data_IF_126336464973
#
_entry.id   IF_126336464973
#
_cell.length_a   1.000
_cell.length_b   1.000
_cell.length_c   1.000
_cell.angle_alpha   90.00
_cell.angle_beta   90.00
_cell.angle_gamma   90.00
#
_symmetry.space_group_name_H-M   'P 1'
#
loop_
_entity.id
_entity.type
_entity.pdbx_description
1 polymer ?
#
# COMPACT_ATOMS: atom_id res chain seq x y z
N UNK A 1 -6.82 -44.39 -42.29
CA UNK A 1 -6.85 -42.85 -41.95
C UNK A 1 -7.63 -42.39 -40.94
N UNK A 2 -8.54 -42.87 -40.82
CA UNK A 2 -9.63 -42.13 -39.66
C UNK A 2 -9.07 -41.83 -38.10
N UNK A 3 -8.27 -43.45 -37.99
CA UNK A 3 -7.86 -43.53 -36.21
C UNK A 3 -6.54 -42.80 -36.18
N UNK A 4 -6.11 -42.07 -36.77
CA UNK A 4 -4.85 -41.12 -36.76
C UNK A 4 -5.53 -39.96 -36.43
N UNK A 5 -6.32 -39.39 -37.11
CA UNK A 5 -7.20 -38.15 -37.15
C UNK A 5 -7.49 -37.86 -35.54
N UNK A 6 -7.93 -38.60 -34.95
CA UNK A 6 -8.49 -38.80 -33.55
C UNK A 6 -8.06 -38.78 -32.77
N UNK A 7 -6.30 -39.01 -32.21
CA UNK A 7 -4.92 -39.23 -31.71
C UNK A 7 -4.60 -37.94 -31.87
N UNK A 8 -4.83 -37.05 -32.89
CA UNK A 8 -4.24 -35.79 -32.86
C UNK A 8 -5.29 -34.67 -32.22
N UNK A 9 -6.35 -34.55 -31.91
CA UNK A 9 -7.48 -33.81 -31.63
C UNK A 9 -7.46 -33.98 -30.38
N UNK A 10 -6.74 -35.28 -29.81
CA UNK A 10 -6.92 -35.91 -28.12
C UNK A 10 -5.76 -35.46 -27.45
N UNK A 11 -4.66 -34.78 -28.61
CA UNK A 11 -3.32 -34.41 -28.04
C UNK A 11 -3.07 -32.63 -27.93
N UNK A 12 -4.06 -31.87 -28.67
CA UNK A 12 -4.58 -30.55 -28.69
C UNK A 12 -5.46 -29.61 -27.54
N UNK A 13 -5.93 -30.78 -26.57
CA UNK A 13 -6.68 -30.14 -25.48
C UNK A 13 -5.52 -30.02 -24.26
N UNK A 14 -4.20 -29.56 -24.68
CA UNK A 14 -3.50 -28.97 -23.46
C UNK A 14 -4.66 -27.61 -22.83
N UNK A 15 -4.85 -28.03 -22.39
CA UNK A 15 -6.14 -26.78 -21.05
C UNK A 15 -4.60 -25.83 -20.84
N UNK A 16 -4.62 -24.67 -21.77
CA UNK A 16 -3.93 -23.88 -20.98
C UNK A 16 -4.50 -23.34 -20.03
N UNK A 17 -4.13 -23.40 -19.10
CA UNK A 17 -4.59 -23.28 -17.36
C UNK A 17 -4.30 -22.09 -17.21
N UNK A 18 -4.83 -21.27 -17.32
CA UNK A 18 -4.53 -19.47 -16.83
C UNK A 18 -4.04 -19.35 -15.14
N UNK A 19 -2.73 -19.21 -15.35
CA UNK A 19 -2.37 -19.03 -14.41
C UNK A 19 -2.76 -17.69 -13.33
N UNK A 20 -2.33 -18.29 -12.31
CA UNK A 20 -2.96 -17.25 -11.36
C UNK A 20 -1.76 -16.30 -10.63
N UNK A 21 -1.49 -15.05 -11.83
CA UNK A 21 -0.72 -14.70 -10.76
C UNK A 21 -0.97 -12.81 -11.29
N UNK A 22 -0.06 -12.12 -10.88
CA UNK A 22 -0.36 -10.71 -11.30
C UNK A 22 -0.60 -9.89 -12.85
N UNK A 23 -1.40 -9.50 -13.11
CA UNK A 23 -1.59 -8.89 -14.51
C UNK A 23 -1.74 -7.42 -14.50
N UNK A 24 -1.03 -6.91 -15.93
CA UNK A 24 -0.81 -5.57 -16.08
C UNK A 24 -2.33 -4.91 -16.49
N UNK A 25 -2.61 -3.43 -16.89
CA UNK A 25 -3.81 -2.84 -16.85
C UNK A 25 -4.19 -3.93 -18.66
N UNK A 26 -3.81 -4.06 -19.21
CA UNK A 26 -3.81 -4.96 -20.82
C UNK A 26 -3.96 -6.24 -20.68
N UNK A 27 -4.14 -6.97 -19.14
CA UNK A 27 -4.23 -8.48 -18.74
C UNK A 27 -3.19 -9.12 -18.75
N UNK A 28 -1.53 -8.35 -19.47
CA UNK A 28 -0.55 -9.32 -19.56
C UNK A 28 -0.21 -9.30 -17.97
N UNK A 29 0.62 -11.18 -18.30
CA UNK A 29 1.01 -11.59 -16.72
C UNK A 29 2.95 -10.34 -16.51
N UNK A 30 2.50 -10.22 -15.22
CA UNK A 30 3.93 -9.55 -14.52
C UNK A 30 4.06 -10.16 -13.42
N UNK A 31 5.65 -9.75 -13.33
CA UNK A 31 6.47 -10.30 -11.75
C UNK A 31 5.66 -9.63 -10.94
N UNK A 32 5.66 -8.42 -10.61
CA UNK A 32 4.78 -7.58 -9.59
C UNK A 32 4.16 -6.28 -10.24
N UNK A 33 3.54 -5.80 -9.50
CA UNK A 33 3.10 -4.43 -9.81
C UNK A 33 2.88 -3.42 -8.26
N UNK A 34 2.89 -2.01 -8.72
CA UNK A 34 2.51 -0.89 -8.06
C UNK A 34 1.43 -0.25 -8.44
N UNK A 35 0.46 0.40 -7.32
CA UNK A 35 -0.93 1.11 -7.77
C UNK A 35 -0.29 2.12 -6.73
N UNK A 36 -0.79 3.42 -7.11
CA UNK A 36 -0.83 4.74 -7.08
C UNK A 36 -2.33 5.34 -6.98
N UNK A 37 -3.39 5.24 -6.13
CA UNK A 37 -4.63 6.01 -6.33
C UNK A 37 -4.20 7.46 -6.27
N UNK A 38 -4.85 8.06 -6.87
CA UNK A 38 -4.93 9.93 -6.90
C UNK A 38 -6.31 10.17 -6.64
N UNK A 39 -6.71 10.98 -5.81
CA UNK A 39 -7.90 11.33 -4.46
C UNK A 39 -8.73 11.64 -5.60
N UNK A 40 -10.15 11.83 -5.97
CA UNK A 40 -11.25 12.06 -7.07
C UNK A 40 -10.94 13.52 -7.10
N UNK A 41 -10.65 14.35 -5.83
CA UNK A 41 -10.82 15.35 -5.40
C UNK A 41 -9.52 16.18 -6.35
N UNK A 42 -9.30 16.08 -6.83
CA UNK A 42 -7.72 16.39 -7.81
C UNK A 42 -7.58 15.63 -9.22
N UNK A 43 -8.45 14.58 -8.96
CA UNK A 43 -8.28 14.25 -10.40
C UNK A 43 -9.04 15.16 -11.80
N UNK A 44 -8.58 15.02 -12.95
CA UNK A 44 -9.48 15.45 -13.67
C UNK A 44 -10.57 15.47 -14.29
N UNK A 45 -11.82 15.87 -14.17
CA UNK A 45 -13.44 15.52 -14.50
C UNK A 45 -13.78 15.07 -13.43
N UNK A 46 -13.18 14.87 -12.12
CA UNK A 46 -13.86 13.88 -11.36
C UNK A 46 -13.68 12.51 -11.36
N UNK A 47 -13.39 12.06 -11.87
CA UNK A 47 -13.13 10.57 -12.27
C UNK A 47 -11.92 10.07 -11.30
N UNK A 48 -11.79 9.11 -11.82
CA UNK A 48 -10.20 8.07 -10.52
C UNK A 48 -9.36 8.07 -11.31
N UNK A 49 -7.91 8.56 -11.11
CA UNK A 49 -6.97 8.31 -11.40
C UNK A 49 -5.87 7.45 -10.95
N UNK A 50 -4.93 6.83 -11.31
CA UNK A 50 -3.99 5.68 -10.73
C UNK A 50 -2.59 5.81 -11.39
N UNK A 51 -1.76 5.91 -10.71
CA UNK A 51 -0.56 5.91 -11.21
C UNK A 51 0.02 4.60 -11.02
N UNK A 52 0.50 3.95 -12.35
CA UNK A 52 1.00 2.35 -12.52
C UNK A 52 2.08 2.15 -12.96
N UNK A 53 3.07 1.20 -12.20
CA UNK A 53 4.55 0.74 -12.35
C UNK A 53 4.69 -0.71 -12.13
N UNK A 54 5.54 -1.54 -12.98
CA UNK A 54 5.98 -2.91 -12.81
C UNK A 54 6.92 -3.35 -13.57
N UNK A 55 8.16 -4.13 -13.45
CA UNK A 55 9.88 -3.82 -13.37
C UNK A 55 9.94 -3.26 -15.13
N UNK A 56 8.44 -3.73 -16.01
CA UNK A 56 9.00 -3.06 -17.65
C UNK A 56 9.24 -1.43 -18.12
N UNK A 57 9.09 -0.78 -16.56
CA UNK A 57 8.29 0.50 -16.23
C UNK A 57 9.68 1.49 -15.90
N UNK A 58 10.08 2.96 -16.61
CA UNK A 58 10.42 3.69 -15.91
C UNK A 58 9.93 4.76 -15.13
N UNK A 59 8.85 4.89 -15.16
CA UNK A 59 8.14 6.35 -14.74
C UNK A 59 6.82 5.61 -14.65
N UNK A 60 5.75 6.17 -13.78
CA UNK A 60 4.34 6.20 -13.77
C UNK A 60 3.43 5.98 -15.15
N UNK A 61 3.19 5.13 -15.22
CA UNK A 61 1.79 5.17 -16.24
C UNK A 61 0.83 5.87 -15.47
N UNK A 62 -0.30 6.71 -16.09
CA UNK A 62 -1.60 7.25 -15.45
C UNK A 62 -2.41 6.51 -16.26
N UNK A 63 -3.65 5.84 -15.79
CA UNK A 63 -4.83 4.90 -16.39
C UNK A 63 -6.16 5.89 -15.22
N UNK A 64 -7.48 5.99 -16.05
CA UNK A 64 -8.55 5.79 -15.52
C UNK A 64 -8.62 4.61 -14.83
N UNK A 65 -9.53 4.72 -13.60
CA UNK A 65 -10.05 3.41 -13.14
C UNK A 65 -11.17 3.37 -14.22
N UNK A 66 -11.32 1.74 -14.59
CA UNK A 66 -11.91 1.11 -15.16
C UNK A 66 -12.44 -0.47 -14.30
N UNK A 67 -13.30 -0.83 -13.65
CA UNK A 67 -13.48 -2.27 -13.49
C UNK A 67 -12.93 -3.22 -14.24
N UNK A 68 -12.65 -3.18 -15.62
CA UNK A 68 -12.50 -4.26 -16.65
C UNK A 68 -10.85 -4.04 -16.47
N UNK A 69 -10.16 -3.05 -16.51
CA UNK A 69 -8.49 -3.01 -17.12
C UNK A 69 -8.02 -2.20 -15.71
N UNK A 70 -8.37 -2.41 -14.33
CA UNK A 70 -7.94 -2.39 -13.34
C UNK A 70 -7.49 -3.69 -12.85
N UNK A 71 -6.15 -3.25 -12.74
CA UNK A 71 -4.77 -4.94 -12.61
C UNK A 71 -5.63 -5.63 -11.75
N UNK A 72 -5.86 -5.10 -10.16
CA UNK A 72 -6.65 -5.39 -8.21
C UNK A 72 -7.80 -6.46 -9.23
N UNK A 73 -8.98 -5.90 -9.67
CA UNK A 73 -9.42 -7.29 -10.26
C UNK A 73 -10.06 -8.10 -10.93
N UNK A 74 -8.55 -8.03 -11.76
CA UNK A 74 -7.95 -9.27 -12.94
C UNK A 74 -8.25 -10.64 -11.35
N UNK A 75 -7.41 -10.33 -10.42
CA UNK A 75 -7.61 -11.64 -9.25
C UNK A 75 -8.85 -11.69 -8.56
N UNK A 76 -9.14 -10.94 -8.38
CA UNK A 76 -10.81 -11.17 -8.05
C UNK A 76 -12.33 -12.08 -9.26
N UNK A 77 -11.50 -11.81 -10.86
CA UNK A 77 -12.24 -11.84 -11.41
C UNK A 77 -11.68 -14.29 -11.72
N UNK A 78 -10.65 -14.33 -11.26
CA UNK A 78 -10.49 -15.65 -11.06
C UNK A 78 -11.40 -16.22 -10.42
N UNK A 79 -12.51 -15.71 -9.34
CA UNK A 79 -13.54 -16.01 -8.48
C UNK A 79 -14.42 -16.40 -8.80
N UNK A 80 -14.78 -15.40 -9.54
CA UNK A 80 -16.20 -15.47 -10.14
C UNK A 80 -16.13 -16.14 -11.05
N UNK A 81 -15.31 -16.56 -12.34
CA UNK A 81 -15.31 -17.37 -13.10
C UNK A 81 -15.41 -19.09 -12.94
N UNK A 82 -15.71 -19.24 -11.47
CA UNK A 82 -16.14 -20.37 -10.95
C UNK A 82 -14.95 -21.43 -11.44
N UNK A 83 -13.70 -21.55 -11.49
CA UNK A 83 -12.65 -22.09 -11.74
C UNK A 83 -12.14 -23.15 -10.75
N UNK A 84 -12.44 -24.46 -11.03
CA UNK A 84 -12.60 -25.29 -9.91
C UNK A 84 -11.38 -25.91 -9.15
N UNK A 85 -10.56 -25.14 -9.39
CA UNK A 85 -9.27 -25.84 -9.01
C UNK A 85 -7.72 -24.59 -8.33
N UNK A 86 -8.20 -24.05 -7.57
CA UNK A 86 -7.58 -23.18 -6.87
C UNK A 86 -7.79 -22.67 -5.14
N UNK A 87 -7.04 -22.06 -4.60
CA UNK A 87 -7.22 -21.43 -3.03
C UNK A 87 -7.38 -19.90 -3.27
N UNK A 88 -8.13 -19.35 -2.95
CA UNK A 88 -8.29 -17.77 -2.42
C UNK A 88 -8.99 -17.59 -0.95
N UNK A 89 -8.28 -16.35 -0.87
CA UNK A 89 -8.78 -15.57 0.44
C UNK A 89 -8.54 -13.98 0.36
N UNK A 90 -9.73 -13.79 0.86
CA UNK A 90 -9.34 -11.80 1.03
C UNK A 90 -10.08 -11.64 2.54
N UNK A 91 -9.36 -10.73 3.20
CA UNK A 91 -9.23 -9.91 4.01
C UNK A 91 -9.08 -8.79 3.93
N UNK A 92 -10.11 -8.28 4.94
CA UNK A 92 -10.30 -6.89 5.49
C UNK A 92 -10.96 -6.62 6.29
N UNK A 93 -9.87 -5.54 7.51
CA UNK A 93 -10.63 -4.90 8.84
C UNK A 93 -11.88 -4.10 8.71
N UNK A 94 -11.87 -3.31 7.44
CA UNK A 94 -13.64 -2.58 7.48
C UNK A 94 -13.93 -3.46 6.37
N UNK A 95 -15.20 -3.87 6.54
CA UNK A 95 -15.43 -4.93 5.61
C UNK A 95 -17.12 -4.46 5.35
N UNK A 96 -17.45 -5.42 4.09
CA UNK A 96 -19.12 -5.07 3.84
C UNK A 96 -19.70 -6.14 4.33
N UNK A 97 -20.92 -6.18 5.53
CA UNK A 97 -21.96 -7.25 5.40
C UNK A 97 -22.84 -7.57 4.46
N UNK A 98 -23.63 -8.61 4.49
CA UNK A 98 -24.70 -9.37 3.57
C UNK A 98 -25.76 -8.43 3.20
N UNK A 99 -26.11 -7.21 3.87
CA UNK A 99 -26.88 -6.29 4.40
C UNK A 99 -26.40 -5.02 3.31
N UNK A 100 -25.49 -5.40 3.02
CA UNK A 100 -24.91 -3.70 2.62
C UNK A 100 -23.66 -2.61 3.85
N UNK A 101 -24.18 -3.09 5.25
CA UNK A 101 -23.82 -2.25 5.91
C UNK A 101 -22.07 -2.55 6.17
N UNK A 102 -21.54 -1.89 6.97
CA UNK A 102 -19.97 -1.94 7.01
C UNK A 102 -19.87 -2.62 8.91
N UNK A 103 -19.02 -3.22 8.14
CA UNK A 103 -18.36 -4.04 10.15
C UNK A 103 -16.92 -3.65 10.16
N UNK A 104 -16.29 -2.95 11.46
CA UNK A 104 -14.79 -3.26 11.82
C UNK A 104 -14.77 -4.55 12.06
N UNK A 105 -13.69 -5.02 12.06
CA UNK A 105 -12.71 -5.62 12.69
C UNK A 105 -12.53 -6.02 14.13
N UNK A 106 -12.74 -6.77 15.29
CA UNK A 106 -12.08 -6.78 16.36
C UNK A 106 -10.61 -6.05 16.45
N UNK A 107 -9.99 -5.06 17.61
CA UNK A 107 -9.14 -4.81 17.82
C UNK A 107 -7.26 -5.65 17.67
N UNK A 108 -7.95 -6.81 18.00
CA UNK A 108 -7.11 -7.79 17.62
C UNK A 108 -6.91 -8.33 16.84
N UNK A 109 -8.03 -8.10 15.60
CA UNK A 109 -7.55 -8.74 14.18
C UNK A 109 -6.00 -7.14 13.12
N UNK A 110 -5.57 -8.03 12.13
CA UNK A 110 -4.34 -7.09 12.05
C UNK A 110 -5.55 -5.77 11.45
N UNK A 111 -4.88 -4.60 11.12
CA UNK A 111 -5.27 -3.33 10.03
C UNK A 111 -4.83 -3.70 8.60
N UNK A 112 -5.23 -5.13 8.31
CA UNK A 112 -4.61 -5.57 6.89
C UNK A 112 -5.57 -5.52 5.66
N UNK A 113 -5.87 -5.24 4.54
CA UNK A 113 -6.43 -5.38 3.15
C UNK A 113 -5.67 -5.82 2.32
N UNK A 114 -6.47 -7.13 2.24
CA UNK A 114 -5.29 -8.20 0.88
C UNK A 114 -6.04 -9.18 0.22
N UNK A 115 -6.18 -9.76 -0.97
CA UNK A 115 -6.02 -11.20 -1.36
C UNK A 115 -4.74 -11.98 -1.73
N UNK A 116 -4.89 -13.05 -1.53
CA UNK A 116 -4.05 -14.30 -2.04
C UNK A 116 -4.82 -14.90 -2.92
N UNK A 117 -4.54 -15.54 -4.34
CA UNK A 117 -5.34 -16.53 -4.95
C UNK A 117 -4.31 -17.34 -5.67
N UNK A 118 -4.49 -18.75 -5.55
CA UNK A 118 -2.82 -19.55 -5.95
C UNK A 118 -3.85 -20.66 -6.13
N UNK A 119 -2.88 -21.94 -7.40
CA UNK A 119 -3.47 -22.85 -7.96
C UNK A 119 -2.28 -23.88 -7.80
N UNK A 120 -2.13 -25.29 -7.99
CA UNK A 120 -0.96 -26.37 -7.73
C UNK A 120 0.77 -25.50 -8.46
N UNK A 121 1.00 -24.71 -9.04
CA UNK A 121 1.50 -24.17 -9.99
C UNK A 121 1.72 -22.06 -9.18
N UNK A 122 1.11 -21.46 -9.58
CA UNK A 122 1.15 -19.82 -9.36
C UNK A 122 0.51 -19.56 -8.76
N UNK A 123 0.59 -18.53 -7.65
CA UNK A 123 -0.26 -17.42 -7.28
C UNK A 123 -0.17 -16.02 -7.47
N UNK A 124 -1.08 -14.94 -6.89
CA UNK A 124 -0.93 -14.07 -6.54
C UNK A 124 -1.27 -13.01 -5.49
N UNK A 125 -0.09 -12.66 -4.72
CA UNK A 125 -1.03 -11.84 -3.51
C UNK A 125 -0.89 -10.57 -3.74
N UNK A 126 -1.97 -9.71 -3.11
CA UNK A 126 -2.26 -8.65 -3.24
C UNK A 126 -2.39 -8.06 -1.85
N UNK A 127 -1.76 -6.85 -1.70
CA UNK A 127 -1.60 -5.98 -0.46
C UNK A 127 -2.37 -4.86 -0.98
N UNK A 128 -3.33 -4.00 -0.07
CA UNK A 128 -4.13 -3.04 -0.11
C UNK A 128 -4.37 -2.11 0.62
N UNK A 129 -4.37 -0.69 0.19
CA UNK A 129 -5.04 0.30 1.73
C UNK A 129 -6.25 0.81 1.38
N UNK A 130 -7.10 0.08 0.22
CA UNK A 130 -8.49 -0.18 0.39
C UNK A 130 -9.27 -0.29 1.46
N UNK A 131 -10.61 0.16 1.87
CA UNK A 131 -11.40 -0.58 3.20
C UNK A 131 -12.16 -0.79 2.13
N UNK A 132 -13.27 -1.42 2.46
CA UNK A 132 -14.00 -2.81 1.99
C UNK A 132 -14.04 -3.29 0.48
N UNK A 133 -12.83 -3.24 -0.02
CA UNK A 133 -12.39 -4.04 -1.71
C UNK A 133 -11.66 -5.22 -0.95
N UNK A 134 -12.34 -6.55 -2.02
CA UNK A 134 -13.36 -6.35 -3.06
C UNK A 134 -14.86 -5.95 -2.17
N UNK A 135 -15.69 -5.46 -2.60
CA UNK A 135 -17.00 -5.11 -2.38
C UNK A 135 -17.76 -6.54 -2.55
N UNK A 136 -18.89 -6.78 -1.53
CA UNK A 136 -19.48 -8.14 -1.59
C UNK A 136 -21.35 -7.39 -1.19
N UNK A 137 -21.94 -7.94 -2.63
CA UNK A 137 -23.38 -8.38 -2.38
C UNK A 137 -23.84 -9.33 -1.63
N UNK A 138 -24.84 -9.21 -1.38
CA UNK A 138 -25.67 -10.64 -0.40
C UNK A 138 -24.92 -11.57 -0.35
N UNK A 139 -25.27 -12.11 -1.85
CA UNK A 139 -25.04 -13.14 -2.79
C UNK A 139 -23.72 -13.86 -3.33
N UNK A 140 -22.85 -12.38 -3.51
CA UNK A 140 -21.31 -12.63 -4.26
C UNK A 140 -20.72 -11.87 -3.98
N UNK A 141 -19.25 -11.99 -4.04
CA UNK A 141 -17.83 -10.82 -4.41
C UNK A 141 -17.94 -10.24 -5.45
N UNK A 142 -18.77 -8.88 -5.22
CA UNK A 142 -18.75 -7.89 -6.73
C UNK A 142 -17.94 -7.11 -6.66
N UNK A 143 -17.05 -6.59 -7.78
CA UNK A 143 -16.26 -5.88 -8.08
C UNK A 143 -16.25 -4.37 -8.94
N UNK A 144 -17.55 -4.18 -9.48
CA UNK A 144 -18.31 -3.55 -10.17
C UNK A 144 -17.83 -1.82 -9.95
N UNK A 145 -17.15 -1.71 -8.70
CA UNK A 145 -17.62 -0.51 -7.80
C UNK A 145 -16.43 -0.57 -6.82
N UNK A 146 -15.78 0.22 -6.94
CA UNK A 146 -15.02 0.98 -5.98
C UNK A 146 -15.70 1.41 -4.30
N UNK A 147 -15.54 1.24 -3.20
CA UNK A 147 -16.16 1.56 -2.15
C UNK A 147 -16.71 3.27 -2.20
N UNK A 148 -17.71 3.38 -1.78
CA UNK A 148 -18.06 4.97 -1.91
C UNK A 148 -17.05 6.46 -1.58
N UNK A 149 -15.95 5.97 -0.57
CA UNK A 149 -15.06 6.43 0.25
C UNK A 149 -13.93 6.22 -0.49
N UNK A 150 -13.68 4.79 -1.46
CA UNK A 150 -12.17 4.27 -1.90
C UNK A 150 -11.46 5.41 -2.72
N UNK A 151 -11.98 5.68 -3.98
CA UNK A 151 -11.43 7.07 -4.60
C UNK A 151 -11.80 8.21 -4.01
N UNK A 152 -11.65 8.53 -3.19
CA UNK A 152 -11.66 10.36 -2.28
C UNK A 152 -10.66 10.21 -1.36
N UNK A 153 -9.61 9.08 -1.42
CA UNK A 153 -8.28 9.39 -0.77
C UNK A 153 -6.99 8.25 -2.22
N UNK A 154 -6.26 9.11 -1.57
CA UNK A 154 -4.80 8.13 -1.99
C UNK A 154 -5.47 7.10 -1.66
N UNK A 155 -4.19 5.90 -2.60
CA UNK A 155 -4.08 4.22 -1.58
C UNK A 155 -3.41 3.71 -2.47
N UNK A 156 -2.90 2.81 -1.95
CA UNK A 156 -1.96 1.69 -2.88
C UNK A 156 -2.10 0.33 -2.62
N UNK A 157 -1.53 -0.07 -3.93
CA UNK A 157 -1.66 -1.46 -3.99
C UNK A 157 -0.59 -1.86 -4.40
N UNK A 158 0.09 -3.29 -3.68
CA UNK A 158 1.48 -4.23 -3.99
C UNK A 158 0.64 -5.58 -4.53
N UNK A 159 1.24 -6.03 -5.81
CA UNK A 159 0.84 -6.90 -6.34
C UNK A 159 2.12 -7.88 -6.45
N UNK A 160 2.02 -9.15 -6.27
CA UNK A 160 3.55 -9.99 -5.97
C UNK A 160 3.06 -11.57 -7.08
N UNK A 161 3.76 -11.72 -8.11
CA UNK A 161 3.61 -13.02 -8.60
C UNK A 161 4.25 -14.50 -7.99
N UNK A 162 3.80 -14.88 -7.35
CA UNK A 162 4.49 -15.79 -6.51
C UNK A 162 4.15 -17.98 -6.84
N UNK A 163 4.91 -18.51 -6.42
CA UNK A 163 4.37 -20.14 -6.69
C UNK A 163 3.87 -20.37 -5.54
N UNK A 164 3.08 -21.65 -5.34
CA UNK A 164 2.20 -22.55 -4.60
C UNK A 164 3.32 -22.73 -3.26
N UNK A 165 4.31 -22.55 -3.00
CA UNK A 165 4.82 -22.54 -1.88
C UNK A 165 5.24 -21.45 -0.86
N UNK A 166 5.57 -20.05 -2.05
CA UNK A 166 5.26 -18.83 -1.41
C UNK A 166 4.04 -18.47 -1.01
N UNK A 167 3.48 -19.26 -2.22
CA UNK A 167 1.57 -18.72 -1.05
C UNK A 167 1.65 -19.43 0.27
N UNK A 168 1.85 -20.82 0.24
CA UNK A 168 1.61 -21.19 1.93
C UNK A 168 2.58 -20.51 2.93
N UNK A 169 3.18 -20.04 2.53
CA UNK A 169 4.35 -19.08 3.58
C UNK A 169 3.77 -17.84 3.98
N UNK A 170 3.02 -17.10 2.81
CA UNK A 170 2.37 -15.86 3.25
C UNK A 170 0.99 -16.23 4.16
N UNK A 171 0.37 -17.20 3.48
CA UNK A 171 -0.53 -17.88 4.45
C UNK A 171 -0.74 -18.20 6.01
N UNK A 172 1.31 -18.36 6.34
CA UNK A 172 1.62 -18.38 7.69
C UNK A 172 1.53 -17.10 8.03
N UNK A 173 1.98 -16.03 7.63
CA UNK A 173 2.19 -14.89 7.48
C UNK A 173 1.08 -14.06 8.24
N UNK A 174 0.20 -14.53 7.57
CA UNK A 174 -1.10 -13.26 7.38
C UNK A 174 -1.85 -14.29 8.67
N UNK A 175 -1.76 -15.84 9.11
CA UNK A 175 -2.42 -16.23 10.30
C UNK A 175 -1.85 -15.60 11.38
N UNK A 176 -0.51 -15.06 11.13
CA UNK A 176 0.32 -14.84 12.64
C UNK A 176 0.07 -13.39 12.71
N UNK A 177 0.10 -12.45 11.81
CA UNK A 177 -0.66 -10.83 12.03
C UNK A 177 -2.22 -11.09 12.65
N UNK A 178 -2.64 -12.09 12.52
CA UNK A 178 -4.23 -12.32 12.65
C UNK A 178 -5.10 -11.60 11.66
N UNK A 179 -5.03 -11.38 10.11
CA UNK A 179 -6.15 -10.83 9.52
C UNK A 179 -7.21 -10.83 9.55
N UNK A 180 -8.40 -10.13 9.34
CA UNK A 180 -9.51 -10.86 9.11
C UNK A 180 -10.41 -11.41 7.71
N UNK A 181 -10.31 -12.68 7.54
CA UNK A 181 -10.80 -13.56 6.44
C UNK A 181 -12.43 -12.82 6.53
N UNK A 182 -12.45 -12.43 5.36
CA UNK A 182 -14.06 -12.36 5.09
C UNK A 182 -14.52 -13.42 4.58
N UNK A 183 -14.96 -14.14 5.52
CA UNK A 183 -15.38 -15.63 5.68
C UNK A 183 -16.94 -15.70 4.54
N UNK A 184 -16.95 -14.66 3.85
CA UNK A 184 -18.27 -14.61 2.97
C UNK A 184 -17.83 -15.28 1.54
N UNK A 185 -16.60 -15.51 1.41
CA UNK A 185 -16.28 -16.11 0.22
C UNK A 185 -16.26 -17.05 0.47
N UNK A 186 -16.86 -18.19 -0.13
CA UNK A 186 -17.10 -19.88 0.01
C UNK A 186 -15.56 -20.16 0.93
N UNK A 187 -15.26 -20.47 1.99
CA UNK A 187 -14.20 -21.49 2.66
C UNK A 187 -14.56 -23.05 2.29
N UNK A 188 -15.74 -23.13 1.75
CA UNK A 188 -15.73 -24.73 1.04
C UNK A 188 -14.91 -25.29 -0.59
N UNK A 189 -14.31 -23.81 -0.68
CA UNK A 189 -13.91 -24.79 -2.32
C UNK A 189 -12.30 -24.32 -2.04
N UNK A 190 -11.89 -24.82 -1.26
CA UNK A 190 -10.69 -25.06 -1.08
C UNK A 190 -10.38 -26.84 -1.68
N UNK A 191 -10.22 -26.88 -2.97
CA UNK A 191 -10.01 -27.63 -3.74
C UNK A 191 -8.50 -28.70 -3.95
N UNK A 192 -7.85 -27.65 -3.17
CA UNK A 192 -6.64 -28.09 -2.59
C UNK A 192 -6.47 -29.11 -1.60
N UNK A 193 -5.79 -30.06 -1.31
CA UNK A 193 -5.45 -30.37 -0.25
C UNK A 193 -4.74 -29.39 0.62
N UNK A 194 -5.34 -28.99 1.65
CA UNK A 194 -4.68 -27.33 2.60
C UNK A 194 -3.40 -28.03 3.52
N UNK A 195 -2.81 -27.35 3.30
CA UNK A 195 -1.79 -27.61 4.17
C UNK A 195 -2.12 -26.74 6.08
N UNK A 196 -1.08 -26.92 6.85
CA UNK A 196 -1.91 -27.04 8.09
C UNK A 196 -2.17 -24.99 8.18
N UNK A 197 -0.84 -24.39 7.64
CA UNK A 197 -1.32 -22.87 8.15
C UNK A 197 -2.41 -22.40 6.89
N UNK A 198 -2.87 -22.76 5.76
CA UNK A 198 -4.36 -22.88 5.11
C UNK A 198 -5.75 -22.86 5.89
N UNK A 199 -5.53 -24.34 6.58
CA UNK A 199 -6.18 -24.47 7.23
C UNK A 199 -6.28 -23.56 8.77
N UNK A 200 -5.35 -23.51 9.65
CA UNK A 200 -5.68 -22.03 10.16
C UNK A 200 -5.65 -20.65 9.82
N UNK A 201 -5.76 -20.59 8.76
CA UNK A 201 -6.15 -18.96 7.57
C UNK A 201 -7.72 -18.93 7.98
N UNK A 202 -8.32 -20.25 7.12
CA UNK A 202 -9.81 -19.90 7.01
C UNK A 202 -10.55 -20.30 8.52
N UNK A 203 -9.64 -21.27 9.91
CA UNK A 203 -10.58 -21.34 11.01
C UNK A 203 -10.44 -19.61 11.60
N UNK A 204 -9.55 -18.94 10.97
CA UNK A 204 -9.88 -17.02 11.49
C UNK A 204 -9.49 -16.57 12.63
N UNK A 205 -7.97 -17.96 13.37
CA UNK A 205 -8.04 -18.12 14.49
C UNK A 205 -6.35 -17.73 14.47
N UNK A 206 -6.12 -16.86 15.52
CA UNK A 206 -4.43 -16.85 15.31
C UNK A 206 -3.54 -18.16 16.36
N UNK A 207 -2.81 -18.58 15.60
CA UNK A 207 -2.38 -20.19 16.18
C UNK A 207 -1.47 -19.86 17.43
N UNK A 208 -1.37 -20.16 18.58
CA UNK A 208 -0.57 -20.12 19.58
C UNK A 208 0.94 -20.31 19.26
N UNK A 209 1.53 -20.83 18.05
CA UNK A 209 2.93 -21.19 17.69
C UNK A 209 3.57 -19.98 17.10
N UNK A 210 2.64 -19.11 16.63
CA UNK A 210 2.85 -17.80 16.14
C UNK A 210 4.00 -16.92 17.08
N UNK A 211 5.19 -16.56 16.45
CA UNK A 211 5.32 -15.12 17.05
C UNK A 211 5.32 -13.93 17.10
N UNK A 212 5.08 -13.05 17.99
CA UNK A 212 4.82 -11.50 17.98
C UNK A 212 4.93 -11.25 17.15
N UNK A 213 6.24 -10.78 16.44
CA UNK A 213 6.84 -10.59 15.24
C UNK A 213 7.50 -11.18 14.83
N UNK A 214 7.94 -11.10 13.18
CA UNK A 214 8.41 -11.79 12.32
C UNK A 214 9.37 -11.01 11.23
N UNK A 215 10.53 -11.66 10.73
CA UNK A 215 10.80 -11.22 9.69
C UNK A 215 11.36 -12.30 8.75
N UNK A 216 10.60 -12.36 7.52
CA UNK A 216 10.77 -13.35 6.58
C UNK A 216 11.09 -12.96 4.90
N UNK A 217 11.48 -13.24 4.21
CA UNK A 217 11.87 -13.29 2.88
C UNK A 217 11.43 -14.04 2.00
N UNK A 218 10.58 -13.66 0.63
CA UNK A 218 10.00 -14.52 -0.03
C UNK A 218 10.67 -14.03 -1.53
N UNK A 219 10.81 -15.05 -2.47
CA UNK A 219 10.88 -14.56 -3.79
C UNK A 219 9.44 -14.57 -4.73
N UNK A 220 9.63 -13.66 -5.68
CA UNK A 220 8.44 -13.43 -6.49
C UNK A 220 9.13 -14.61 -7.66
N UNK A 221 7.86 -14.90 -8.66
CA UNK A 221 7.87 -15.73 -9.67
C UNK A 221 9.55 -15.56 -10.51
N UNK A 222 9.95 -14.54 -10.73
CA UNK A 222 11.09 -13.91 -11.26
C UNK A 222 12.63 -13.71 -10.37
N UNK A 223 12.26 -13.97 -8.90
CA UNK A 223 13.08 -14.33 -8.42
C UNK A 223 13.52 -12.68 -7.80
N UNK A 224 12.53 -11.92 -7.82
CA UNK A 224 12.87 -10.61 -6.75
C UNK A 224 12.70 -11.07 -5.62
N UNK A 225 13.08 -10.65 -4.50
CA UNK A 225 13.42 -10.94 -2.92
C UNK A 225 12.25 -9.82 -2.43
N UNK A 226 11.59 -9.97 -1.61
CA UNK A 226 9.97 -8.98 -0.61
C UNK A 226 11.01 -9.61 0.39
N UNK A 227 11.26 -8.48 1.54
CA UNK A 227 11.30 -9.12 2.83
C UNK A 227 9.79 -8.81 3.60
N UNK A 228 9.20 -9.47 4.40
CA UNK A 228 7.88 -8.75 5.04
C UNK A 228 8.09 -8.76 6.58
N UNK A 229 8.24 -7.66 7.46
CA UNK A 229 7.96 -7.69 8.40
C UNK A 229 6.77 -7.18 9.33
N UNK A 230 6.02 -8.45 9.95
CA UNK A 230 5.01 -8.48 10.26
C UNK A 230 4.89 -8.80 11.98
N UNK A 231 4.03 -7.87 12.51
CA UNK A 231 3.53 -8.24 13.79
C UNK A 231 2.17 -8.59 14.49
N UNK A 232 1.83 -9.25 14.88
CA UNK A 232 0.73 -9.25 16.17
C UNK A 232 0.12 -8.11 17.25
N UNK A 233 -1.04 -8.31 17.22
CA UNK A 233 -1.37 -7.09 18.53
C UNK A 233 -1.20 -7.22 19.70
N UNK A 234 -0.02 -8.37 20.00
CA UNK A 234 0.16 -8.84 21.63
C UNK A 234 1.76 -7.72 21.25
N UNK A 235 2.42 -7.69 20.32
CA UNK A 235 3.76 -6.72 19.97
C UNK A 235 3.08 -5.36 19.71
N UNK A 236 3.42 -4.16 20.63
CA UNK A 236 3.35 -3.10 21.31
C UNK A 236 4.40 -1.95 20.34
N UNK A 237 4.81 -2.56 19.05
CA UNK A 237 5.88 -1.84 18.79
C UNK A 237 5.21 -1.27 17.30
N UNK A 238 5.85 -0.27 16.61
CA UNK A 238 5.37 -0.11 15.33
C UNK A 238 6.72 -0.14 14.65
N UNK A 239 6.70 -1.55 13.71
CA UNK A 239 7.80 -1.80 12.94
C UNK A 239 8.74 -0.65 12.41
N UNK A 240 8.26 0.43 11.43
CA UNK A 240 8.81 1.73 10.85
C UNK A 240 9.82 2.56 11.94
N UNK A 241 9.48 2.35 12.94
CA UNK A 241 10.44 3.06 14.57
C UNK A 241 11.64 1.78 14.84
N UNK A 242 11.56 0.50 14.60
CA UNK A 242 12.36 -0.23 15.55
C UNK A 242 12.72 -1.01 14.42
N UNK A 243 12.03 -2.16 13.80
CA UNK A 243 12.61 -3.60 13.12
C UNK A 243 13.40 -2.95 12.18
N UNK A 244 12.63 -1.67 10.90
CA UNK A 244 12.73 -1.79 9.85
C UNK A 244 14.29 -0.54 9.74
N UNK A 245 14.13 0.05 10.87
CA UNK A 245 15.47 1.17 10.51
C UNK A 245 17.05 0.13 11.27
N UNK A 246 16.95 -0.50 12.13
CA UNK A 246 17.64 -1.77 12.19
C UNK A 246 18.39 -2.57 11.39
N UNK A 247 17.03 -2.87 10.65
CA UNK A 247 17.66 -3.87 9.18
C UNK A 247 18.06 -2.74 7.99
N UNK A 248 17.68 -1.80 7.55
CA UNK A 248 18.34 -1.33 6.37
C UNK A 248 19.43 -0.53 7.13
N UNK A 249 19.75 0.30 8.23
CA UNK A 249 20.57 0.84 8.57
C UNK A 249 20.50 2.46 8.05
N UNK A 250 19.34 2.71 7.61
CA UNK A 250 19.36 4.40 6.53
C UNK A 250 18.11 5.23 7.25
N UNK A 251 18.01 6.35 7.04
CA UNK A 251 16.94 7.00 7.06
C UNK A 251 15.62 6.66 6.35
N UNK A 252 14.73 6.62 7.33
CA UNK A 252 13.12 7.08 6.43
C UNK A 252 12.31 7.63 6.02
N UNK A 253 11.97 7.81 5.07
CA UNK A 253 10.56 8.87 4.64
C UNK A 253 9.58 7.81 4.55
N UNK A 254 8.32 8.40 5.53
CA UNK A 254 6.96 7.40 5.79
C UNK A 254 5.69 7.95 5.42
N UNK A 255 4.79 7.48 4.80
CA UNK A 255 3.28 8.22 4.74
C UNK A 255 2.76 7.00 5.14
N UNK A 256 1.73 7.72 5.67
CA UNK A 256 0.41 6.80 5.76
C UNK A 256 -0.43 7.67 6.16
N UNK A 257 -1.48 7.81 6.11
CA UNK A 257 -2.83 7.99 6.65
C UNK A 257 -2.58 8.44 8.52
N UNK A 258 -2.31 9.54 8.77
CA UNK A 258 -1.68 10.27 10.19
C UNK A 258 -2.37 10.78 10.90
N UNK A 259 -3.22 10.70 11.72
CA UNK A 259 -4.22 11.90 12.39
C UNK A 259 -4.47 11.16 14.02
N UNK A 260 -3.91 11.23 14.96
CA UNK A 260 -2.82 12.12 14.92
C UNK A 260 -1.68 11.15 14.72
N UNK A 261 -0.45 11.92 13.67
CA UNK A 261 0.44 11.00 13.45
C UNK A 261 1.45 10.94 14.98
N UNK A 262 2.63 9.80 14.99
CA UNK A 262 3.65 10.06 15.48
C UNK A 262 4.39 11.17 15.28
N UNK A 263 5.25 11.89 16.48
CA UNK A 263 5.92 12.71 15.82
C UNK A 263 7.36 12.33 15.08
N UNK A 264 8.34 13.06 14.30
CA UNK A 264 9.24 12.45 13.44
C UNK A 264 10.21 11.92 14.63
N UNK A 265 10.73 10.52 14.39
CA UNK A 265 11.20 9.44 15.45
C UNK A 265 12.60 9.94 15.07
N UNK A 266 13.41 10.65 15.91
CA UNK A 266 14.95 10.60 16.02
C UNK A 266 15.86 10.14 16.87
N UNK A 267 16.45 9.76 16.01
CA UNK A 267 17.48 8.62 16.73
C UNK A 267 18.69 9.13 16.40
N UNK A 268 19.92 8.93 17.61
CA UNK A 268 21.34 8.93 17.41
C UNK A 268 22.06 8.49 15.78
N UNK A 269 21.42 7.78 15.67
CA UNK A 269 21.72 7.43 13.99
C UNK A 269 20.85 7.34 12.92
N UNK A 270 19.65 7.13 12.54
CA UNK A 270 18.59 7.25 11.77
C UNK A 270 17.42 7.47 12.39
N UNK A 271 16.99 8.97 11.20
CA UNK A 271 15.83 9.42 11.28
C UNK A 271 14.60 8.72 10.66
N UNK A 272 13.46 9.01 10.76
CA UNK A 272 11.88 8.50 10.54
C UNK A 272 11.40 10.07 10.40
N UNK A 273 11.10 10.56 9.05
CA UNK A 273 10.47 11.60 9.31
C UNK A 273 9.07 10.80 8.40
N UNK A 274 7.86 11.95 8.78
CA UNK A 274 6.42 11.37 7.55
C UNK A 274 6.67 12.39 6.34
N UNK A 275 5.60 11.53 5.88
CA UNK A 275 5.55 13.09 4.28
C UNK A 275 4.58 13.43 4.23
N UNK A 276 4.31 15.26 4.19
CA UNK A 276 3.00 15.55 5.00
C UNK A 276 2.42 15.73 3.45
N UNK A 277 3.31 16.21 2.15
CA UNK A 277 2.69 16.30 1.07
C UNK A 277 3.76 15.77 -0.17
N UNK A 278 2.86 15.10 -1.27
CA UNK A 278 3.23 14.69 -2.24
C UNK A 278 3.12 15.46 -3.62
N UNK A 279 4.07 15.35 -4.69
CA UNK A 279 3.22 15.77 -6.11
C UNK A 279 3.68 14.52 -6.83
N UNK A 280 3.06 13.56 -7.64
CA UNK A 280 2.99 12.66 -8.84
C UNK A 280 2.49 13.34 -9.93
N UNK A 281 3.84 13.52 -10.71
CA UNK A 281 3.20 14.14 -12.03
C UNK A 281 2.32 16.07 -11.81
N UNK A 282 1.34 16.13 -12.12
CA UNK A 282 0.07 16.70 -12.02
C UNK A 282 -0.62 16.89 -10.80
N UNK A 283 -0.97 15.69 -9.95
CA UNK A 283 -1.45 15.25 -8.74
C UNK A 283 -0.88 15.57 -7.46
N UNK A 284 -1.09 16.78 -6.95
CA UNK A 284 -0.59 17.08 -6.16
C UNK A 284 -1.25 17.06 -4.67
N UNK A 285 -1.49 16.45 -3.35
CA UNK A 285 -1.90 16.13 -2.29
C UNK A 285 -1.62 15.83 -1.30
N UNK A 286 -2.21 16.11 0.18
CA UNK A 286 -1.50 16.43 1.12
C UNK A 286 -2.21 14.66 2.33
N UNK A 287 -1.56 14.78 3.34
CA UNK A 287 -2.06 13.55 4.42
C UNK A 287 -3.43 13.66 4.49
N UNK A 288 -4.44 14.52 4.36
CA UNK A 288 -5.60 15.33 4.18
C UNK A 288 -6.37 13.83 3.44
N UNK A 289 -6.28 13.69 2.65
CA UNK A 289 -6.35 13.03 1.27
C UNK A 289 -6.22 11.83 1.41
N UNK A 290 -5.57 11.16 2.38
CA UNK A 290 -4.43 9.82 1.86
C UNK A 290 -4.57 8.64 2.86
N UNK A 291 -5.03 7.84 2.45
CA UNK A 291 -5.17 6.33 3.06
C UNK A 291 -3.68 5.37 2.57
N UNK A 292 -3.25 5.68 1.66
CA UNK A 292 -2.09 4.67 1.25
C UNK A 292 -0.90 4.44 2.63
N UNK A 293 -0.07 3.61 2.46
CA UNK A 293 0.65 3.42 3.36
C UNK A 293 2.05 2.76 3.00
N UNK A 294 2.77 4.27 2.62
CA UNK A 294 4.53 3.32 2.30
C UNK A 294 5.31 3.69 3.09
N UNK A 295 6.74 3.10 2.69
CA UNK A 295 7.89 3.96 3.20
C UNK A 295 9.29 3.80 2.24
N UNK A 296 9.98 4.31 2.13
CA UNK A 296 10.80 4.70 1.36
C UNK A 296 12.65 4.98 2.35
N UNK A 297 13.58 4.62 1.52
CA UNK A 297 15.20 4.84 2.86
C UNK A 297 15.56 5.76 2.10
N UNK A 298 16.67 7.26 2.45
CA UNK A 298 17.22 7.98 2.57
C UNK A 298 17.77 8.03 1.19
N UNK A 299 18.94 7.14 1.30
CA UNK A 299 19.94 6.40 0.17
C UNK A 299 20.01 5.44 -0.24
N UNK A 300 19.60 3.86 0.30
CA UNK A 300 19.05 3.04 -0.42
C UNK A 300 17.94 2.66 -1.27
N UNK A 301 18.15 1.86 -1.96
CA UNK A 301 16.68 2.14 -3.14
C UNK A 301 15.47 0.76 -2.58
N UNK A 302 15.26 0.78 -1.12
CA UNK A 302 14.17 0.01 -0.31
C UNK A 302 13.25 1.16 -0.69
N UNK A 303 12.06 0.04 -0.83
CA UNK A 303 10.51 1.08 -1.08
C UNK A 303 9.67 -0.41 -0.35
N UNK A 304 9.40 0.58 0.44
CA UNK A 304 8.37 -0.40 1.11
C UNK A 304 6.63 -0.01 1.32
N UNK A 305 5.89 -0.89 1.19
CA UNK A 305 4.13 -1.13 0.97
C UNK A 305 3.60 -1.75 2.40
N UNK A 306 2.54 -1.02 3.15
CA UNK A 306 2.57 -1.30 4.24
C UNK A 306 0.69 -1.29 4.79
N UNK A 307 0.36 -2.39 5.73
CA UNK A 307 -1.02 -2.38 6.36
C UNK A 307 -0.97 -1.07 7.28
N UNK A 308 0.15 -1.11 8.24
CA UNK A 308 0.18 -0.11 9.41
C UNK A 308 0.39 1.41 9.26
N UNK A 309 -0.31 2.05 9.67
CA UNK A 309 -0.27 3.71 9.61
C UNK A 309 0.97 3.87 10.69
N UNK A 310 1.59 5.08 10.55
CA UNK A 310 2.83 5.37 11.75
C UNK A 310 1.77 6.55 12.44
N UNK A 311 0.93 5.39 13.31
CA UNK A 311 0.02 6.21 14.65
C UNK A 311 0.41 5.44 15.74
N UNK A 312 0.07 5.71 17.10
CA UNK A 312 0.35 5.51 18.33
C UNK A 312 -1.02 4.50 18.13
N UNK A 313 -2.02 4.66 18.07
CA UNK A 313 -3.04 3.23 17.89
C UNK A 313 -2.62 1.85 16.90
N UNK A 314 -1.80 1.85 16.23
CA UNK A 314 -1.34 0.70 15.38
C UNK A 314 -0.50 -0.19 16.24
N UNK A 315 0.03 0.55 17.37
CA UNK A 315 0.78 -0.80 18.43
C UNK A 315 -0.11 -1.64 18.85
N UNK A 316 -1.47 -1.65 18.90
CA UNK A 316 -2.25 -2.18 19.01
C UNK A 316 -3.40 -3.01 18.33
N UNK A 317 -1.92 -2.50 16.90
CA UNK A 317 -2.95 -3.22 15.40
C UNK A 317 -1.50 -4.41 15.16
N UNK A 318 -2.18 -5.93 14.37
CA UNK A 318 -1.30 -6.34 13.55
C UNK A 318 -1.19 -5.94 12.51
N UNK A 319 -0.05 -6.71 11.44
CA UNK A 319 0.21 -6.35 10.01
C UNK A 319 1.59 -6.58 9.51
N UNK A 320 1.27 -5.81 8.30
CA UNK A 320 2.57 -6.42 7.49
C UNK A 320 3.43 -5.17 7.08
N UNK A 321 4.46 -4.79 6.93
CA UNK A 321 5.11 -3.82 5.99
C UNK A 321 6.49 -4.76 5.07
N UNK A 322 5.86 -4.82 3.57
CA UNK A 322 6.55 -5.56 2.77
C UNK A 322 7.37 -4.87 2.10
N UNK A 323 8.81 -5.12 1.84
CA UNK A 323 9.62 -3.82 1.50
C UNK A 323 10.38 -4.73 0.63
N UNK A 324 10.99 -4.18 -0.60
CA UNK A 324 11.90 -4.62 -1.51
C UNK A 324 13.06 -3.67 -2.08
N UNK A 325 13.74 -3.90 -2.79
CA UNK A 325 14.76 -3.39 -3.47
C UNK A 325 14.58 -2.55 -4.41
N UNK A 326 14.49 -1.35 -5.21
CA UNK A 326 14.01 -1.06 -7.09
C UNK A 326 14.55 0.51 -6.81
N UNK A 327 15.04 0.96 -7.74
CA UNK A 327 16.11 1.98 -7.62
C UNK A 327 15.01 2.98 -8.81
N UNK A 328 14.08 2.57 -9.90
CA UNK A 328 13.26 3.16 -10.20
C UNK A 328 11.84 3.71 -9.77
N UNK A 329 11.51 2.90 -8.91
CA UNK A 329 10.28 2.94 -8.14
C UNK A 329 10.70 3.81 -6.97
N UNK A 330 11.76 3.55 -6.32
CA UNK A 330 12.05 4.54 -5.20
C UNK A 330 12.21 5.97 -5.58
N UNK A 331 12.86 6.01 -6.47
CA UNK A 331 13.35 7.13 -7.32
C UNK A 331 12.19 8.23 -7.37
N UNK A 332 11.26 7.52 -8.31
CA UNK A 332 9.96 7.99 -8.60
C UNK A 332 8.73 8.09 -7.21
N UNK A 333 8.87 7.66 -5.93
CA UNK A 333 8.09 8.11 -4.82
C UNK A 333 9.99 9.08 -4.31
N UNK A 334 10.60 9.20 -4.40
CA UNK A 334 11.33 10.19 -3.40
C UNK A 334 11.05 11.53 -4.00
N UNK A 335 11.00 11.99 -5.34
CA UNK A 335 11.30 12.74 -6.21
C UNK A 335 9.84 13.43 -6.18
N UNK A 336 8.76 12.45 -5.92
CA UNK A 336 7.61 12.90 -5.44
C UNK A 336 7.20 13.53 -3.93
N UNK A 337 8.08 13.58 -3.02
CA UNK A 337 8.25 14.27 -1.78
C UNK A 337 8.35 15.56 -1.70
N UNK A 338 7.55 16.45 -1.31
CA UNK A 338 7.13 17.79 -1.18
C UNK A 338 7.49 18.72 0.24
N UNK A 339 6.63 17.79 0.73
CA UNK A 339 7.24 18.37 2.24
C UNK A 339 6.88 17.33 3.70
N UNK A 340 8.17 17.45 4.37
CA UNK A 340 7.96 16.65 5.47
C UNK A 340 7.85 17.07 6.77
N UNK A 341 7.49 16.42 7.81
CA UNK A 341 7.55 16.79 8.88
C UNK A 341 8.65 17.08 9.94
N UNK A 342 9.32 16.61 9.51
CA UNK A 342 11.23 16.84 10.14
C UNK A 342 12.21 16.93 8.65
N UNK A 343 13.30 17.20 9.02
CA UNK A 343 14.19 16.85 8.27
C UNK A 343 15.10 15.70 8.63
N UNK A 344 15.39 15.13 7.69
CA UNK A 344 16.71 14.18 7.54
C UNK A 344 17.74 14.95 7.69
N UNK A 345 18.46 14.66 8.90
CA UNK A 345 20.10 15.37 9.04
C UNK A 345 21.19 14.46 8.20
N UNK A 346 21.54 15.13 7.12
CA UNK A 346 22.34 14.68 6.68
C UNK A 346 23.49 14.90 6.96
N UNK A 347 24.55 13.89 7.28
CA UNK A 347 25.58 13.96 8.30
C UNK A 347 26.75 14.05 7.29
N UNK A 348 26.32 14.16 5.50
CA UNK A 348 27.02 14.10 4.84
C UNK A 348 27.48 15.50 3.91
N UNK A 349 28.69 16.24 4.61
CA UNK A 349 28.87 17.89 4.01
C UNK A 349 28.50 17.59 2.38
N UNK A 350 28.73 16.86 1.67
CA UNK A 350 28.62 16.73 0.50
C UNK A 350 27.41 16.42 -0.41
N UNK A 351 26.27 16.56 -0.04
CA UNK A 351 24.76 16.61 -0.29
C UNK A 351 24.40 17.92 -1.09
N UNK A 352 24.80 18.37 -2.44
CA UNK A 352 24.49 19.33 -3.05
C UNK A 352 23.12 20.22 -3.00
N UNK A 353 21.99 18.91 -3.05
CA UNK A 353 20.76 18.57 -2.59
C UNK A 353 20.07 19.81 -1.76
N UNK A 354 20.21 19.79 -0.63
CA UNK A 354 20.58 20.08 0.44
C UNK A 354 20.92 21.71 0.58
N UNK A 355 22.02 22.19 0.20
CA UNK A 355 22.42 23.83 -0.61
C UNK A 355 21.42 24.31 -1.16
N UNK A 356 20.91 23.90 -2.28
CA UNK A 356 20.20 24.75 -3.08
C UNK A 356 19.04 24.99 -2.53
N UNK A 357 18.09 24.12 -1.63
CA UNK A 357 16.89 24.49 -1.24
C UNK A 357 17.53 25.26 -0.20
N UNK A 358 18.13 25.14 0.95
CA UNK A 358 18.62 26.37 2.07
C UNK A 358 17.92 27.61 1.25
N UNK A 359 19.50 27.79 -0.06
CA UNK A 359 19.18 28.92 -0.76
C UNK A 359 18.05 29.63 -1.28
N UNK A 360 17.20 28.37 -1.92
CA UNK A 360 16.07 28.89 -2.37
C UNK A 360 15.03 29.77 -1.11
N UNK A 361 15.47 28.91 -0.44
CA UNK A 361 13.93 29.08 1.10
C UNK A 361 14.42 30.62 1.77
N UNK A 362 16.32 31.02 1.78
CA UNK A 362 16.53 32.26 2.53
C UNK A 362 16.06 33.19 1.29
N UNK A 363 16.26 33.15 0.21
CA UNK A 363 15.54 34.04 -0.71
C UNK A 363 14.17 34.26 -0.96
N UNK A 364 13.71 33.38 -0.43
CA UNK A 364 11.78 33.47 -0.66
C UNK A 364 11.50 34.11 0.65
N UNK A 365 12.09 33.65 1.54
CA UNK A 365 11.69 34.39 3.29
C UNK A 365 12.37 35.97 3.10
N UNK A 366 13.28 36.56 2.47
CA UNK A 366 14.02 37.38 1.88
C UNK A 366 13.04 38.35 1.05
N UNK A 367 12.79 37.25 0.35
CA UNK A 367 11.65 38.17 -0.48
C UNK A 367 10.19 38.94 -0.02
N UNK A 368 10.02 37.83 0.78
CA UNK A 368 8.43 37.86 1.99
C UNK A 368 9.09 39.01 2.50
N UNK A 369 9.91 39.50 3.49
CA UNK A 369 10.27 39.84 4.63
C UNK A 369 10.25 41.45 3.51
N UNK A 370 10.93 41.45 2.83
CA UNK A 370 11.25 42.84 1.67
C UNK A 370 9.42 43.42 0.95
N UNK A 371 8.72 42.14 0.70
CA UNK A 371 7.81 43.31 0.49
C UNK A 371 6.56 43.00 1.03
N UNK A 372 6.49 42.60 2.05
CA UNK A 372 5.78 42.63 3.41
C UNK A 372 6.13 44.23 4.42
N UNK A 373 7.52 44.51 3.73
CA UNK A 373 8.12 46.11 4.50
C UNK A 373 7.60 47.18 3.87
N UNK A 374 7.26 46.64 2.48
CA UNK A 374 7.36 47.46 0.85
C UNK A 374 5.51 47.61 1.30
N UNK A 375 4.57 47.03 1.69
CA UNK A 375 3.14 47.43 2.26
C UNK A 375 2.57 48.14 3.15
N UNK A 376 4.22 47.97 4.61
CA UNK A 376 3.79 48.99 5.63
C UNK A 376 4.20 49.99 5.49
N UNK A 377 5.17 50.50 4.22
CA UNK A 377 4.98 52.15 4.14
C UNK A 377 4.02 52.22 3.27
N UNK A 378 2.82 51.74 2.40
CA UNK A 378 2.18 52.45 1.32
C UNK A 378 0.71 52.35 2.13
N UNK A 379 0.50 52.07 3.29
CA UNK A 379 -0.93 52.49 3.81
C UNK A 379 -0.59 52.20 5.14
N UNK A 380 -0.63 53.51 5.50
CA UNK A 380 -0.83 54.06 7.43
C UNK A 380 -2.02 52.90 8.00
N UNK A 381 -1.73 51.65 8.44
CA UNK A 381 -3.35 51.18 9.12
C UNK A 381 -2.93 51.29 10.40
N UNK A 382 -4.13 52.18 11.04
CA UNK A 382 -4.07 52.11 12.43
C UNK A 382 -4.21 51.71 13.57
N UNK A 383 -2.96 51.21 14.50
CA UNK A 383 -2.36 50.54 15.06
C UNK A 383 -3.01 49.54 16.44
N UNK A 384 -4.57 50.00 16.29
CA UNK A 384 -6.15 49.62 17.08
C UNK A 384 -6.26 47.96 16.19
N UNK A 385 -5.99 48.74 14.79
CA UNK A 385 -6.54 47.40 14.00
C UNK A 385 -5.87 46.20 14.05
N UNK A 386 -4.28 46.70 13.72
CA UNK A 386 -3.13 45.60 13.76
C UNK A 386 -3.38 44.57 14.89
N UNK A 387 -3.11 45.31 16.50
CA UNK A 387 -3.14 44.15 17.16
C UNK A 387 -4.27 43.33 17.27
N UNK A 388 -5.59 43.36 17.10
CA UNK A 388 -6.83 43.04 16.60
C UNK A 388 -6.24 41.86 15.70
N UNK A 389 -5.79 41.68 15.10
CA UNK A 389 -5.45 40.59 13.82
C UNK A 389 -4.41 39.55 14.27
N UNK A 390 -3.44 39.93 14.94
CA UNK A 390 -2.48 39.54 15.97
C UNK A 390 -3.48 38.37 16.57
N UNK A 391 -3.63 39.22 17.59
CA UNK A 391 -4.38 38.80 18.54
C UNK A 391 -5.92 37.31 17.93
N UNK A 392 -6.44 37.42 16.88
CA UNK A 392 -6.82 36.11 16.20
C UNK A 392 -6.22 35.15 15.79
N UNK A 393 -4.69 35.41 15.30
CA UNK A 393 -3.98 34.06 14.77
C UNK A 393 -2.92 33.45 16.00
N UNK A 394 -3.13 34.13 17.25
CA UNK A 394 -2.39 33.77 18.55
C UNK A 394 -3.64 32.67 18.96
N UNK A 395 -5.03 32.92 18.69
CA UNK A 395 -5.95 31.73 19.59
C UNK A 395 -6.56 30.84 18.91
N UNK A 396 -5.91 30.45 17.30
CA UNK A 396 -6.15 30.00 16.56
C UNK A 396 -5.29 28.32 16.21
#
# INVERSE_FOLDING_TARGET
MTNFLIFLFSFLSTIFSIKKVCLNPTGEEVDWYAIFFMPSSISTMGEIDYGYFDPSLSFLQYYKYEVNSFPPTHITRFVLNNESNFNYFFWNDDKTVKDGSSSSASSSKAHAKGSLVYDSISGAFLLHSLPRFPTRTADNVVLEELPSNGGSFGQTFLCISINKETAEIIAKLLNCVNVSINKSVDSDRVNLTPNYWVQKLISNRLDSSCEIEHTIKIQSLSGVEFTFYGKNYKNKIIPYDTTMREAYNDHFYVRTWSRPSLAPAQYDTYNLVNVINVKYDSYEYDVNKEHSKWGITHKKNIVCFSDLNHTESQKERGGHIVCFENQILHNIMKNAIILTDGEILSNDENDESSQTKKETEKSNEKNWQESFAGKIKSNPINMKSFLLIVLIYILI
#
